data_IF_542146121714
#
_entry.id   IF_542146121714
#
_cell.length_a   1.000
_cell.length_b   1.000
_cell.length_c   1.000
_cell.angle_alpha   90.00
_cell.angle_beta   90.00
_cell.angle_gamma   90.00
#
_symmetry.space_group_name_H-M   'P 1'
#
loop_
_entity.id
_entity.type
_entity.pdbx_description
1 polymer ?
#
# COMPACT_ATOMS: atom_id res chain seq x y z
N UNK A 1 -19.16 26.34 -9.82
CA UNK A 1 -19.51 25.22 -8.86
C UNK A 1 -18.80 24.22 -10.00
N UNK A 2 -17.85 23.89 -9.74
CA UNK A 2 -16.82 23.02 -10.57
C UNK A 2 -17.82 21.87 -9.48
N UNK A 3 -18.86 20.94 -9.92
CA UNK A 3 -18.96 19.90 -8.97
C UNK A 3 -18.00 18.66 -8.67
N UNK A 4 -18.35 18.66 -7.09
CA UNK A 4 -17.94 17.01 -6.97
C UNK A 4 -17.78 16.18 -8.01
N UNK A 5 -16.63 15.44 -7.88
CA UNK A 5 -16.89 14.16 -9.21
C UNK A 5 -17.36 12.90 -8.71
N UNK A 6 -18.61 13.05 -9.36
CA UNK A 6 -19.90 11.97 -8.79
C UNK A 6 -19.76 10.63 -8.80
N UNK A 7 -18.91 10.52 -9.82
CA UNK A 7 -18.43 8.85 -10.47
C UNK A 7 -17.11 8.45 -9.17
N UNK A 8 -15.92 9.21 -9.00
CA UNK A 8 -15.32 8.85 -7.28
C UNK A 8 -15.66 9.02 -6.53
N UNK A 9 -16.86 9.81 -6.00
CA UNK A 9 -17.84 9.60 -4.98
C UNK A 9 -18.58 8.33 -5.12
N UNK A 10 -19.34 8.09 -5.73
CA UNK A 10 -19.57 6.80 -6.39
C UNK A 10 -18.73 5.39 -6.08
N UNK A 11 -17.67 5.31 -6.74
CA UNK A 11 -16.72 4.39 -6.82
C UNK A 11 -16.49 4.07 -5.36
N UNK A 12 -15.58 5.02 -4.11
CA UNK A 12 -15.59 4.94 -3.06
C UNK A 12 -16.49 4.72 -2.23
N UNK A 13 -17.36 5.17 -2.86
CA UNK A 13 -18.60 5.04 -1.50
C UNK A 13 -19.07 3.16 -1.74
N UNK A 14 -18.92 2.86 -3.11
CA UNK A 14 -19.54 1.64 -3.32
C UNK A 14 -17.77 0.35 -2.84
N UNK A 15 -16.92 1.25 -3.34
CA UNK A 15 -15.46 0.36 -2.30
C UNK A 15 -15.61 -0.03 -0.81
N UNK A 16 -15.91 1.57 -0.02
CA UNK A 16 -16.21 0.98 1.45
C UNK A 16 -17.06 0.28 1.95
N UNK A 17 -18.30 0.29 1.14
CA UNK A 17 -19.19 -0.30 1.87
C UNK A 17 -19.43 -2.08 1.13
N UNK A 18 -18.46 -2.19 0.00
CA UNK A 18 -18.25 -3.62 -0.19
C UNK A 18 -17.35 -3.92 0.65
N UNK A 19 -16.21 -3.40 0.73
CA UNK A 19 -14.78 -4.43 1.50
C UNK A 19 -15.41 -4.34 2.62
N UNK A 20 -16.17 -3.18 3.79
CA UNK A 20 -16.84 -3.80 5.18
C UNK A 20 -17.86 -4.49 4.71
N UNK A 21 -18.41 -5.02 3.56
CA UNK A 21 -19.45 -6.32 3.69
C UNK A 21 -18.76 -7.38 4.01
N UNK A 22 -17.81 -7.68 3.13
CA UNK A 22 -16.51 -8.55 3.41
C UNK A 22 -15.71 -8.82 4.35
N UNK A 23 -15.00 -8.31 4.94
CA UNK A 23 -14.94 -8.06 6.46
C UNK A 23 -15.81 -8.82 7.96
N UNK A 24 -17.22 -7.72 7.28
CA UNK A 24 -18.17 -8.34 8.35
C UNK A 24 -18.39 -9.61 8.40
N UNK A 25 -18.30 -9.94 7.16
CA UNK A 25 -18.95 -11.47 6.91
C UNK A 25 -17.53 -12.59 7.28
N UNK A 26 -16.72 -11.81 7.84
CA UNK A 26 -15.30 -13.11 7.61
C UNK A 26 -15.10 -13.65 6.20
N UNK A 27 -15.26 -13.13 4.95
CA UNK A 27 -14.93 -13.58 4.12
C UNK A 27 -13.32 -12.62 3.64
N UNK A 28 -13.35 -11.69 3.48
CA UNK A 28 -12.32 -11.03 3.09
C UNK A 28 -11.98 -9.72 4.11
N UNK A 29 -10.19 -9.73 4.75
CA UNK A 29 -10.03 -9.07 5.69
C UNK A 29 -8.51 -8.04 5.10
N UNK A 30 -8.52 -6.58 4.29
CA UNK A 30 -7.37 -6.41 3.31
C UNK A 30 -5.96 -6.22 4.78
N UNK A 31 -6.55 -5.72 6.06
CA UNK A 31 -5.35 -6.07 6.91
C UNK A 31 -4.21 -7.66 7.49
N UNK A 32 -2.86 -7.39 6.47
CA UNK A 32 -2.62 -8.87 6.80
C UNK A 32 -2.51 -9.51 7.99
N UNK A 33 -1.89 -8.20 9.16
CA UNK A 33 -1.96 -8.82 10.51
C UNK A 33 -3.36 -9.60 10.96
N UNK A 34 -4.27 -8.90 10.57
CA UNK A 34 -6.03 -9.08 11.33
C UNK A 34 -6.28 -10.71 10.76
N UNK A 35 -6.11 -11.32 9.43
CA UNK A 35 -6.40 -12.48 8.70
C UNK A 35 -5.45 -13.71 9.91
N UNK A 36 -4.73 -13.71 10.32
CA UNK A 36 -4.23 -14.83 11.28
C UNK A 36 -5.19 -14.61 12.14
N UNK A 37 -5.65 -13.64 13.05
CA UNK A 37 -6.28 -13.54 13.95
C UNK A 37 -7.93 -14.04 14.01
N UNK A 38 -8.44 -13.96 12.55
CA UNK A 38 -9.89 -14.06 12.26
C UNK A 38 -10.52 -15.62 12.98
N UNK A 39 -10.01 -16.72 12.71
CA UNK A 39 -10.06 -18.16 13.10
C UNK A 39 -10.97 -17.63 14.78
N UNK A 40 -9.70 -17.39 15.63
CA UNK A 40 -9.86 -17.32 16.99
C UNK A 40 -11.98 -16.43 17.08
N UNK A 41 -12.11 -15.78 16.16
CA UNK A 41 -13.42 -14.85 16.21
C UNK A 41 -14.18 -15.66 15.26
N UNK A 42 -14.04 -16.42 14.47
CA UNK A 42 -14.77 -17.57 14.13
C UNK A 42 -15.37 -18.96 15.02
N UNK A 43 -14.39 -19.28 15.76
CA UNK A 43 -14.37 -20.47 16.41
C UNK A 43 -15.17 -20.20 17.53
N UNK A 44 -15.46 -18.58 17.80
CA UNK A 44 -15.99 -18.46 19.20
C UNK A 44 -15.16 -18.24 20.34
N UNK A 45 -13.82 -18.17 20.04
CA UNK A 45 -13.12 -17.78 21.28
C UNK A 45 -12.61 -16.75 21.41
N UNK A 46 -13.61 -15.59 20.52
CA UNK A 46 -12.70 -14.44 20.25
C UNK A 46 -14.16 -13.80 20.28
N UNK A 47 -14.00 -12.44 21.38
CA UNK A 47 -15.43 -11.86 21.38
C UNK A 47 -15.34 -10.59 19.78
N UNK A 48 -16.48 -10.15 19.60
CA UNK A 48 -16.52 -9.64 18.27
C UNK A 48 -15.52 -7.60 19.06
N UNK A 49 -15.70 -7.62 20.63
CA UNK A 49 -15.11 -6.13 20.93
C UNK A 49 -13.83 -6.42 20.90
N UNK A 50 -13.21 -7.55 21.18
CA UNK A 50 -11.88 -7.67 21.03
C UNK A 50 -10.93 -7.65 19.95
N UNK A 51 -11.82 -8.19 18.83
CA UNK A 51 -11.22 -8.47 17.59
C UNK A 51 -11.41 -6.88 16.69
N UNK A 52 -12.54 -6.13 17.45
CA UNK A 52 -12.97 -4.66 16.82
C UNK A 52 -11.64 -3.94 17.49
N UNK A 53 -10.99 -4.06 18.59
CA UNK A 53 -9.98 -3.20 19.42
C UNK A 53 -8.35 -3.56 18.98
N UNK A 54 -8.32 -4.87 18.49
CA UNK A 54 -6.99 -5.66 17.89
C UNK A 54 -6.97 -5.07 16.46
N UNK A 55 -7.96 -5.19 15.58
CA UNK A 55 -8.39 -4.22 14.10
C UNK A 55 -8.43 -2.72 13.87
N UNK A 56 -8.39 -2.08 15.04
CA UNK A 56 -8.36 -0.59 15.10
C UNK A 56 -6.95 -0.31 15.84
N UNK A 57 -6.92 -1.02 16.39
CA UNK A 57 -5.04 -0.77 16.75
C UNK A 57 -3.85 -1.17 15.78
N UNK A 58 -3.95 -2.28 14.69
CA UNK A 58 -2.91 -2.43 13.89
C UNK A 58 -3.37 -1.53 12.76
N UNK A 59 -4.20 -0.93 12.75
CA UNK A 59 -4.96 -0.29 11.16
C UNK A 59 -4.74 1.39 10.95
N UNK A 60 -5.07 1.74 12.19
CA UNK A 60 -5.14 3.20 12.77
C UNK A 60 -3.30 4.00 12.45
N UNK A 61 -3.08 2.88 12.83
CA UNK A 61 -1.26 3.43 12.59
C UNK A 61 -0.78 3.61 11.13
N UNK A 62 -1.16 2.51 10.26
CA UNK A 62 -1.25 2.73 8.62
C UNK A 62 -2.00 3.90 8.19
N UNK A 63 -3.02 4.01 8.75
CA UNK A 63 -3.41 4.83 7.79
C UNK A 63 -2.70 6.11 8.21
N UNK A 64 -3.24 6.74 9.30
CA UNK A 64 -2.38 8.07 9.56
C UNK A 64 -0.73 8.40 9.60
N UNK A 65 -0.18 7.13 9.79
CA UNK A 65 1.21 6.58 9.79
C UNK A 65 1.81 7.04 8.09
N UNK A 66 1.17 6.51 7.42
CA UNK A 66 1.85 6.69 5.82
C UNK A 66 0.84 7.08 5.08
N UNK A 67 -0.60 6.36 4.76
CA UNK A 67 -1.75 6.51 3.69
C UNK A 67 -2.20 7.73 3.62
N UNK A 68 -2.59 8.43 5.17
CA UNK A 68 -3.20 9.72 4.96
C UNK A 68 -2.01 10.67 4.50
N UNK A 69 -0.66 11.10 4.49
CA UNK A 69 0.13 11.74 4.87
C UNK A 69 0.55 12.20 2.99
N UNK A 70 0.61 10.42 2.52
CA UNK A 70 1.18 10.44 1.16
C UNK A 70 -0.14 10.99 0.19
N UNK A 71 -1.25 10.43 0.66
CA UNK A 71 -2.55 10.83 0.03
C UNK A 71 -2.58 12.44 0.00
N UNK A 72 -2.53 13.20 0.57
CA UNK A 72 -2.23 14.68 0.85
C UNK A 72 -1.16 15.12 -0.01
N UNK A 73 0.05 14.25 -0.06
CA UNK A 73 1.18 14.73 -0.95
C UNK A 73 0.97 14.35 -2.23
N UNK A 74 0.66 13.71 -2.61
CA UNK A 74 0.31 12.77 -4.29
C UNK A 74 -1.00 13.53 -4.48
N UNK A 75 -1.88 13.70 -4.02
CA UNK A 75 -3.38 13.68 -4.15
C UNK A 75 -3.91 12.47 -4.79
N UNK A 76 -3.34 11.80 -4.90
CA UNK A 76 -4.06 10.38 -4.79
C UNK A 76 -4.33 9.54 -3.53
N UNK A 77 -5.43 8.90 -3.68
CA UNK A 77 -6.04 8.09 -2.19
C UNK A 77 -4.88 6.95 -2.09
N UNK A 78 -4.21 6.89 -1.02
CA UNK A 78 -3.79 5.50 -0.91
C UNK A 78 -4.84 4.75 -0.32
N UNK A 79 -5.19 3.15 -0.45
CA UNK A 79 -5.90 2.18 -0.40
C UNK A 79 -6.22 1.69 1.06
N UNK A 80 -4.95 2.14 1.77
CA UNK A 80 -5.04 1.83 2.99
C UNK A 80 -5.87 2.74 4.13
N UNK A 81 -6.04 3.37 3.76
CA UNK A 81 -7.37 4.49 4.04
C UNK A 81 -8.69 3.70 4.16
N UNK A 82 -9.13 3.65 2.96
CA UNK A 82 -10.44 3.08 2.57
C UNK A 82 -10.57 1.49 3.01
N UNK A 83 -9.90 0.65 2.52
CA UNK A 83 -9.93 -1.05 2.98
C UNK A 83 -9.59 -1.08 4.87
N UNK A 84 -8.52 -0.33 5.16
CA UNK A 84 -8.50 -0.42 6.67
C UNK A 84 -8.94 -0.34 7.78
N UNK A 85 -9.78 1.28 7.24
CA UNK A 85 -11.41 1.59 7.83
C UNK A 85 -12.68 0.26 7.43
N UNK A 86 -12.76 -0.13 6.33
CA UNK A 86 -13.45 -0.96 6.04
C UNK A 86 -13.32 -2.16 6.92
N UNK A 87 -12.18 -3.08 7.25
CA UNK A 87 -11.91 -3.82 7.85
C UNK A 87 -12.42 -3.61 10.03
N UNK A 88 -12.11 -2.38 9.95
CA UNK A 88 -12.61 -1.70 11.45
C UNK A 88 -13.89 -1.71 11.10
N UNK A 89 -14.65 -0.97 10.64
CA UNK A 89 -15.86 -0.48 10.53
C UNK A 89 -16.86 -2.26 10.43
N UNK A 90 -16.27 -3.11 9.61
CA UNK A 90 -16.76 -4.34 9.17
C UNK A 90 -16.76 -5.58 10.10
N UNK A 91 -15.58 -5.64 11.14
CA UNK A 91 -15.43 -6.07 12.21
C UNK A 91 -16.08 -5.42 13.79
N UNK A 92 -16.21 -4.48 13.76
CA UNK A 92 -16.68 -4.13 14.62
C UNK A 92 -18.54 -4.53 14.85
N UNK A 93 -19.53 -3.80 14.05
CA UNK A 93 -20.91 -4.42 13.99
C UNK A 93 -21.17 -5.13 13.77
N UNK A 94 -22.25 -5.81 14.51
CA UNK A 94 -23.11 -6.44 14.41
C UNK A 94 -23.77 -7.04 13.30
N UNK A 95 -24.70 -5.48 12.88
CA UNK A 95 -25.61 -5.54 11.98
C UNK A 95 -24.76 -5.26 10.52
N UNK A 96 -24.87 -6.21 9.77
CA UNK A 96 -24.44 -6.08 8.37
C UNK A 96 -24.74 -4.86 7.51
N UNK A 97 -26.13 -4.80 7.65
CA UNK A 97 -26.68 -3.68 6.82
C UNK A 97 -26.06 -2.46 7.30
N UNK A 98 -25.71 -1.95 8.48
CA UNK A 98 -25.70 -1.01 9.30
C UNK A 98 -24.19 -0.95 8.95
N UNK A 99 -23.09 -2.12 9.14
CA UNK A 99 -21.94 -1.37 8.67
C UNK A 99 -21.84 -1.35 7.64
N UNK A 100 -22.18 -2.47 6.11
CA UNK A 100 -21.97 -1.57 4.68
C UNK A 100 -22.82 -0.16 4.57
N UNK A 101 -23.71 0.56 5.57
CA UNK A 101 -23.87 1.78 5.14
C UNK A 101 -22.74 2.88 5.36
N UNK A 102 -22.03 2.46 6.53
CA UNK A 102 -21.27 3.52 7.36
C UNK A 102 -20.19 3.34 6.52
N UNK A 103 -19.47 1.78 5.84
CA UNK A 103 -17.95 1.98 5.05
C UNK A 103 -18.62 2.82 4.02
N UNK A 104 -20.19 2.52 3.38
CA UNK A 104 -20.06 3.15 2.16
C UNK A 104 -20.11 5.11 2.11
N UNK A 105 -20.75 5.36 3.22
CA UNK A 105 -20.57 6.72 3.57
C UNK A 105 -19.21 7.23 3.86
N UNK A 106 -18.28 6.30 4.83
CA UNK A 106 -17.01 6.99 5.11
C UNK A 106 -16.20 6.88 3.57
N UNK A 107 -16.38 5.67 2.48
CA UNK A 107 -15.82 5.98 1.20
C UNK A 107 -15.99 7.14 0.72
N UNK A 108 -17.17 7.73 0.13
CA UNK A 108 -17.63 8.56 -0.09
C UNK A 108 -16.97 9.68 0.63
N UNK A 109 -17.36 10.33 1.92
CA UNK A 109 -16.35 11.14 2.86
C UNK A 109 -15.21 11.28 2.75
N UNK A 110 -14.33 10.38 2.21
CA UNK A 110 -13.32 10.55 2.16
C UNK A 110 -12.79 11.05 0.65
N UNK A 111 -13.37 10.69 -0.09
CA UNK A 111 -13.14 12.06 -1.82
C UNK A 111 -13.67 13.18 -1.37
N UNK A 112 -14.75 13.44 -0.58
CA UNK A 112 -15.20 14.83 -0.72
C UNK A 112 -14.03 15.34 0.62
N UNK A 113 -13.29 14.63 1.58
CA UNK A 113 -12.74 15.54 2.49
C UNK A 113 -11.25 15.56 1.78
N UNK A 114 -10.71 15.17 1.00
CA UNK A 114 -9.44 15.06 0.21
C UNK A 114 -9.61 16.44 -0.79
N UNK A 115 -10.91 16.27 -1.92
CA UNK A 115 -11.04 17.26 -2.39
C UNK A 115 -10.92 18.94 -2.31
N UNK A 116 -12.17 18.71 -1.24
CA UNK A 116 -12.09 19.85 -0.10
C UNK A 116 -10.98 20.38 0.33
N UNK A 117 -10.30 19.62 1.18
CA UNK A 117 -8.94 19.70 1.55
C UNK A 117 -8.21 20.57 0.73
N UNK A 118 -7.59 19.36 -0.45
CA UNK A 118 -6.64 20.22 -1.88
C UNK A 118 -7.26 21.13 -2.23
N UNK A 119 -8.73 21.85 -2.52
CA UNK A 119 -9.28 23.09 -2.76
C UNK A 119 -8.86 23.96 -2.07
N UNK A 120 -9.28 23.69 -0.75
CA UNK A 120 -8.66 24.34 0.56
C UNK A 120 -7.52 24.89 0.52
N UNK A 121 -6.53 24.75 0.04
CA UNK A 121 -5.01 24.98 -0.18
C UNK A 121 -5.26 25.71 -1.16
N UNK A 122 -5.59 25.65 -2.35
CA UNK A 122 -5.70 26.76 -3.02
C UNK A 122 -5.51 28.10 -3.15
N UNK A 123 -6.60 28.66 -1.62
CA UNK A 123 -6.88 29.55 -1.33
C UNK A 123 -6.16 30.32 -0.12
N UNK A 124 -4.66 29.34 0.28
CA UNK A 124 -3.70 30.01 0.68
C UNK A 124 -3.03 30.63 0.27
N UNK A 125 -2.28 31.92 0.85
CA UNK A 125 -1.16 32.61 0.96
C UNK A 125 -0.20 31.92 0.06
N UNK A 126 0.83 30.67 0.44
CA UNK A 126 1.48 30.02 0.39
C UNK A 126 0.91 28.42 -0.33
N UNK A 127 0.95 28.36 -1.55
CA UNK A 127 0.50 26.98 -1.77
C UNK A 127 1.98 26.17 -2.00
N UNK A 128 2.19 25.11 -0.93
CA UNK A 128 2.84 23.96 -0.34
C UNK A 128 2.10 22.55 -1.13
N UNK A 129 1.35 22.52 -1.57
CA UNK A 129 0.99 21.03 -2.37
C UNK A 129 2.38 20.42 -3.07
N UNK A 130 2.70 21.43 -4.47
CA UNK A 130 3.90 21.02 -5.28
C UNK A 130 4.99 20.34 -4.16
N UNK A 131 5.07 21.52 -3.19
CA UNK A 131 6.16 21.36 -2.05
C UNK A 131 5.78 20.11 -1.48
N UNK A 132 4.95 19.46 -0.74
CA UNK A 132 4.12 18.64 -0.01
C UNK A 132 4.29 17.03 -1.12
N UNK A 133 4.31 17.27 -2.68
CA UNK A 133 4.37 16.11 -3.24
C UNK A 133 5.58 15.38 -3.53
N UNK A 134 6.82 16.43 -3.16
CA UNK A 134 7.74 16.17 -3.19
C UNK A 134 8.85 15.08 -1.36
N UNK A 135 7.61 14.64 -1.08
CA UNK A 135 7.55 13.78 0.38
C UNK A 135 7.80 12.13 -0.29
N UNK A 136 7.03 12.27 -1.50
CA UNK A 136 7.55 10.63 -1.96
C UNK A 136 8.75 10.71 -3.28
N UNK A 137 9.37 11.29 -3.38
CA UNK A 137 10.57 11.24 -4.17
C UNK A 137 11.76 10.74 -3.52
N UNK A 138 11.66 10.36 -2.22
CA UNK A 138 13.05 9.45 -1.92
C UNK A 138 12.48 8.15 -1.36
N UNK A 139 11.03 8.16 -1.77
CA UNK A 139 10.26 6.75 -1.83
C UNK A 139 10.28 6.31 -2.92
N UNK A 140 10.30 6.63 -4.38
CA UNK A 140 10.46 6.21 -5.34
C UNK A 140 11.92 5.53 -5.53
N UNK A 141 13.14 5.92 -4.89
CA UNK A 141 14.33 5.66 -5.02
C UNK A 141 14.68 4.82 -4.65
N UNK A 142 14.29 4.85 -2.80
CA UNK A 142 14.74 3.98 -1.56
C UNK A 142 14.40 2.30 -1.58
N UNK A 143 12.93 2.77 -1.71
CA UNK A 143 11.51 1.35 -1.85
C UNK A 143 12.00 0.60 -3.00
N UNK A 144 13.06 0.44 -3.51
CA UNK A 144 13.41 -0.34 -4.44
C UNK A 144 14.17 -1.18 -3.80
N UNK A 145 14.94 -1.07 -2.93
CA UNK A 145 16.15 -1.74 -2.21
C UNK A 145 15.23 -2.95 -1.29
N UNK A 146 13.91 -2.37 -0.96
CA UNK A 146 13.11 -3.61 0.12
C UNK A 146 13.57 -4.92 0.19
N UNK A 147 13.77 -5.73 -1.29
CA UNK A 147 13.68 -7.19 -1.73
C UNK A 147 15.47 -7.79 -1.08
N UNK A 148 16.19 -6.23 -1.45
CA UNK A 148 18.16 -6.65 -1.13
C UNK A 148 17.84 -6.39 0.54
N UNK A 149 17.20 -5.79 1.13
CA UNK A 149 16.56 -5.76 2.29
C UNK A 149 16.18 -7.17 3.48
N UNK A 150 15.26 -7.28 2.38
CA UNK A 150 14.64 -8.55 3.38
C UNK A 150 15.41 -9.59 3.00
N UNK A 151 16.26 -9.92 1.78
CA UNK A 151 17.46 -10.87 1.84
C UNK A 151 18.82 -10.64 3.03
N UNK A 152 18.81 -9.88 2.92
CA UNK A 152 19.51 -9.23 4.27
C UNK A 152 19.44 -9.78 5.67
N UNK A 153 18.24 -9.55 6.18
CA UNK A 153 17.15 -10.20 6.89
C UNK A 153 17.25 -11.59 7.36
N UNK A 154 16.79 -11.67 6.10
CA UNK A 154 16.46 -13.77 5.97
C UNK A 154 17.65 -14.27 5.62
N UNK A 155 18.55 -14.05 4.75
CA UNK A 155 19.74 -14.61 4.91
C UNK A 155 21.06 -13.97 5.25
N UNK A 156 21.47 -13.11 5.77
CA UNK A 156 22.29 -12.51 6.21
C UNK A 156 23.17 -11.21 5.24
N UNK A 157 23.85 -10.39 5.44
CA UNK A 157 24.37 -9.26 4.99
C UNK A 157 25.29 -9.70 3.81
N UNK A 158 26.00 -10.31 3.41
CA UNK A 158 26.75 -11.11 2.40
C UNK A 158 25.61 -11.44 1.05
N UNK A 159 23.90 -12.01 1.69
CA UNK A 159 23.29 -12.34 0.40
C UNK A 159 22.64 -11.07 0.15
N UNK A 160 22.54 -10.29 0.81
CA UNK A 160 21.68 -8.47 1.06
C UNK A 160 22.37 -7.79 -0.11
N UNK A 161 24.40 -7.81 0.42
CA UNK A 161 24.57 -7.07 -0.15
C UNK A 161 24.79 -7.61 -1.82
N UNK A 162 24.77 -8.68 -1.93
CA UNK A 162 25.04 -9.37 -3.56
C UNK A 162 23.90 -8.93 -4.38
N UNK A 163 22.46 -8.87 -3.22
CA UNK A 163 21.22 -8.66 -3.68
C UNK A 163 21.01 -7.33 -4.36
N UNK A 164 21.57 -6.22 -3.41
CA UNK A 164 21.69 -4.71 -3.23
C UNK A 164 22.76 -4.41 -4.65
N UNK A 165 23.86 -5.07 -5.09
CA UNK A 165 24.56 -5.03 -6.53
C UNK A 165 23.79 -5.45 -7.63
N UNK A 166 23.37 -6.36 -7.43
CA UNK A 166 22.35 -6.86 -8.85
C UNK A 166 21.63 -5.99 -8.76
N UNK A 167 20.44 -5.67 -8.16
CA UNK A 167 19.87 -4.49 -8.32
C UNK A 167 20.11 -3.31 -8.84
N UNK A 168 21.33 -2.53 -8.27
CA UNK A 168 22.08 -1.53 -8.72
C UNK A 168 22.25 -1.84 -10.12
N UNK A 169 23.05 -2.74 -10.32
CA UNK A 169 23.93 -2.99 -11.86
C UNK A 169 21.93 -3.09 -12.65
N UNK A 170 21.70 -3.30 -12.60
CA UNK A 170 19.73 -3.73 -12.86
C UNK A 170 19.89 -2.39 -13.51
N UNK A 171 19.59 -1.53 -12.62
CA UNK A 171 19.08 -0.07 -12.22
C UNK A 171 19.80 0.67 -13.68
N UNK A 172 21.34 0.68 -13.25
CA UNK A 172 22.33 1.54 -14.40
C UNK A 172 22.19 1.32 -15.56
N UNK A 173 22.12 -0.04 -15.71
CA UNK A 173 21.77 -0.51 -17.22
C UNK A 173 20.98 -0.23 -17.89
N UNK A 174 19.44 -0.20 -17.11
CA UNK A 174 17.94 -0.10 -17.99
C UNK A 174 18.58 1.60 -17.84
N UNK A 175 19.07 2.34 -16.76
CA UNK A 175 19.06 4.47 -17.30
C UNK A 175 19.98 4.20 -18.09
N UNK A 176 20.70 3.45 -18.68
CA UNK A 176 21.49 3.73 -19.55
C UNK A 176 21.14 3.65 -21.28
N UNK A 177 20.27 2.69 -21.14
CA UNK A 177 19.72 1.62 -22.40
C UNK A 177 18.22 2.36 -22.61
N UNK A 178 17.90 3.59 -21.57
CA UNK A 178 16.52 3.92 -22.10
C UNK A 178 16.33 5.08 -22.76
N UNK A 179 15.47 5.64 -23.72
CA UNK A 179 14.52 5.10 -24.30
C UNK A 179 14.84 3.44 -25.30
N UNK A 180 14.01 2.12 -24.61
CA UNK A 180 14.59 1.35 -25.81
C UNK A 180 13.36 1.06 -26.39
N UNK A 181 14.06 1.18 -27.97
CA UNK A 181 12.92 0.69 -29.57
C UNK A 181 12.91 -0.73 -29.36
N UNK A 182 11.84 -0.91 -29.09
CA UNK A 182 10.82 -2.05 -29.23
C UNK A 182 10.48 -2.15 -30.46
N UNK A 183 10.07 -2.79 -31.21
CA UNK A 183 9.40 -2.83 -32.52
C UNK A 183 9.19 -1.31 -33.48
N UNK A 184 10.05 -0.43 -33.15
CA UNK A 184 9.71 0.26 -34.12
C UNK A 184 9.30 1.49 -32.75
N UNK A 185 8.70 1.22 -31.73
CA UNK A 185 8.33 2.44 -30.58
C UNK A 185 8.93 2.50 -29.59
N UNK A 186 9.44 3.57 -29.23
CA UNK A 186 10.46 3.91 -27.83
C UNK A 186 9.03 3.72 -26.77
N UNK A 187 9.79 2.65 -26.02
CA UNK A 187 9.50 2.33 -24.57
C UNK A 187 10.37 2.51 -23.92
N UNK A 188 9.86 3.54 -22.59
CA UNK A 188 10.38 4.12 -21.72
C UNK A 188 10.63 3.18 -20.60
N UNK A 189 11.30 2.00 -20.21
CA UNK A 189 11.38 1.21 -18.82
C UNK A 189 11.43 1.93 -17.22
N UNK A 190 11.08 1.57 -17.19
CA UNK A 190 11.34 1.53 -15.19
C UNK A 190 12.41 0.89 -14.79
N UNK A 191 13.50 1.53 -14.85
CA UNK A 191 14.82 1.62 -14.01
C UNK A 191 14.26 1.13 -12.48
N UNK A 192 13.75 1.48 -11.72
CA UNK A 192 12.69 1.21 -10.39
C UNK A 192 12.50 0.05 -10.43
N UNK A 193 11.59 -0.14 -11.31
CA UNK A 193 10.24 -1.54 -11.82
C UNK A 193 11.31 -2.53 -11.37
N UNK A 194 12.92 -2.64 -12.31
CA UNK A 194 13.46 -3.17 -13.30
C UNK A 194 14.37 -3.72 -12.07
N UNK A 195 14.94 -2.70 -11.32
CA UNK A 195 15.64 -3.52 -10.24
C UNK A 195 14.84 -3.94 -8.73
N UNK A 196 13.49 -3.71 -8.95
CA UNK A 196 12.96 -4.12 -7.72
C UNK A 196 12.82 -5.54 -8.57
N UNK A 197 12.44 -5.99 -9.46
CA UNK A 197 12.22 -7.14 -10.11
C UNK A 197 13.23 -7.85 -10.01
N UNK A 198 15.10 -7.24 -10.15
CA UNK A 198 15.65 -7.88 -9.92
C UNK A 198 16.15 -8.31 -8.41
N UNK A 199 15.59 -7.60 -7.95
CA UNK A 199 16.07 -7.90 -6.21
C UNK A 199 15.01 -8.71 -5.72
N UNK A 200 13.69 -9.05 -6.40
CA UNK A 200 12.75 -10.25 -5.82
C UNK A 200 13.17 -11.54 -6.63
N UNK A 201 13.89 -11.77 -7.73
CA UNK A 201 14.10 -12.70 -8.41
C UNK A 201 15.13 -13.24 -7.21
N UNK A 202 16.57 -12.33 -7.29
CA UNK A 202 17.40 -12.94 -6.15
C UNK A 202 16.30 -13.47 -4.91
N UNK A 203 15.80 -12.66 -4.28
CA UNK A 203 15.02 -13.25 -2.81
C UNK A 203 14.56 -14.48 -3.34
N UNK A 204 13.76 -14.80 -4.53
CA UNK A 204 12.93 -16.12 -4.72
C UNK A 204 13.87 -17.00 -4.68
N UNK A 205 15.14 -16.75 -5.28
CA UNK A 205 16.35 -17.55 -5.00
C UNK A 205 17.14 -18.28 -4.19
N UNK A 206 17.66 -16.98 -3.27
CA UNK A 206 17.75 -17.48 -2.14
C UNK A 206 16.66 -18.42 -1.39
N UNK A 207 15.68 -18.22 -1.39
CA UNK A 207 14.72 -18.51 -0.77
C UNK A 207 13.96 -20.51 -1.35
N UNK A 208 14.60 -20.17 -2.20
CA UNK A 208 14.29 -21.72 -2.92
C UNK A 208 15.58 -22.86 -2.88
N UNK A 209 16.44 -22.30 -2.36
CA UNK A 209 17.88 -22.73 -2.16
C UNK A 209 18.07 -23.26 -0.63
N UNK A 210 17.14 -22.24 0.35
CA UNK A 210 17.41 -22.24 1.91
C UNK A 210 16.23 -23.75 2.01
N UNK A 211 17.04 -24.87 2.33
CA UNK A 211 16.77 -26.13 2.83
C UNK A 211 16.18 -26.37 4.46
N UNK A 212 16.82 -24.89 5.47
CA UNK A 212 16.83 -24.91 7.18
C UNK A 212 15.53 -24.99 7.67
N UNK A 213 14.83 -25.07 6.77
CA UNK A 213 12.90 -24.89 7.70
C UNK A 213 12.61 -26.07 6.89
N UNK A 214 12.14 -27.08 7.46
CA UNK A 214 11.26 -28.17 7.36
C UNK A 214 10.04 -28.88 7.98
N UNK A 215 9.28 -27.70 8.28
CA UNK A 215 7.91 -28.35 9.19
C UNK A 215 7.66 -28.43 7.83
N UNK A 216 6.74 -29.82 7.81
CA UNK A 216 5.19 -30.23 7.53
C UNK A 216 3.93 -30.17 8.15
N UNK A 217 3.50 -28.54 7.83
CA UNK A 217 2.18 -28.94 8.42
C UNK A 217 1.07 -29.23 8.01
N UNK A 218 0.35 -29.60 8.98
CA UNK A 218 -1.11 -30.62 8.83
C UNK A 218 -2.01 -29.99 7.70
N UNK A 219 -1.93 -30.85 6.91
CA UNK A 219 -2.32 -30.74 4.86
C UNK A 219 -4.17 -30.62 5.28
N UNK A 220 -4.76 -31.03 6.67
CA UNK A 220 -6.58 -31.33 6.29
C UNK A 220 -6.71 -29.62 6.51
N UNK A 221 -5.88 -29.16 7.67
CA UNK A 221 -6.50 -27.79 7.98
C UNK A 221 -6.79 -26.49 6.56
N UNK A 222 -5.45 -27.13 5.69
CA UNK A 222 -5.81 -25.82 5.05
C UNK A 222 -6.28 -26.34 3.49
N UNK A 223 -7.10 -27.44 3.45
CA UNK A 223 -7.73 -27.59 2.46
C UNK A 223 -9.02 -27.57 2.58
N UNK A 224 -9.82 -27.60 3.83
CA UNK A 224 -10.97 -27.14 4.13
C UNK A 224 -11.49 -25.08 4.19
N UNK A 225 -9.56 -24.48 4.33
CA UNK A 225 -9.94 -22.84 4.18
C UNK A 225 -9.95 -22.67 2.84
N UNK A 226 -9.03 -23.08 1.87
CA UNK A 226 -9.13 -22.98 0.83
C UNK A 226 -10.78 -23.29 0.21
N UNK A 227 -11.25 -24.27 0.47
CA UNK A 227 -12.68 -24.54 0.19
C UNK A 227 -13.43 -23.48 0.32
N UNK A 228 -13.53 -23.00 1.55
CA UNK A 228 -14.27 -22.32 1.89
C UNK A 228 -14.23 -20.70 0.99
N UNK A 229 -12.59 -19.87 0.66
CA UNK A 229 -12.00 -19.04 -0.08
C UNK A 229 -12.86 -19.31 -1.63
N UNK A 230 -12.34 -20.45 -2.24
CA UNK A 230 -13.33 -20.63 -3.06
C UNK A 230 -14.60 -20.92 -2.85
N UNK A 231 -15.41 -21.09 -2.39
CA UNK A 231 -17.40 -21.02 -2.37
C UNK A 231 -17.53 -19.32 -1.91
N UNK A 232 -16.77 -18.37 -1.35
CA UNK A 232 -17.14 -16.93 -1.68
C UNK A 232 -16.44 -16.28 -2.75
N UNK A 233 -15.80 -16.68 -3.68
CA UNK A 233 -15.12 -16.04 -4.88
C UNK A 233 -16.16 -15.07 -5.64
N UNK A 234 -17.22 -16.09 -5.66
CA UNK A 234 -18.52 -15.04 -6.32
C UNK A 234 -18.68 -13.29 -5.45
N UNK A 235 -17.84 -13.14 -4.24
CA UNK A 235 -18.02 -12.16 -3.34
C UNK A 235 -16.43 -11.43 -3.37
N UNK A 236 -15.61 -12.27 -4.12
CA UNK A 236 -14.37 -11.66 -3.85
C UNK A 236 -14.20 -11.24 -5.58
N UNK A 237 -14.94 -11.40 -6.50
CA UNK A 237 -14.72 -11.14 -7.77
C UNK A 237 -15.02 -9.84 -8.07
N UNK A 238 -16.02 -9.33 -7.48
CA UNK A 238 -16.73 -7.58 -8.02
C UNK A 238 -15.64 -6.78 -6.81
N UNK A 239 -15.01 -7.09 -5.71
CA UNK A 239 -14.76 -6.53 -5.13
C UNK A 239 -12.98 -6.17 -5.99
N UNK A 240 -12.12 -7.20 -6.59
CA UNK A 240 -11.63 -6.84 -7.56
C UNK A 240 -11.77 -5.89 -8.37
N UNK A 241 -12.70 -6.38 -9.53
CA UNK A 241 -13.41 -5.20 -10.56
C UNK A 241 -13.31 -4.11 -9.83
N UNK A 242 -14.01 -3.24 -9.01
CA UNK A 242 -13.88 -2.69 -8.43
C UNK A 242 -13.14 -1.58 -7.80
N UNK A 243 -12.00 -2.40 -7.40
CA UNK A 243 -10.65 -2.03 -7.01
C UNK A 243 -9.85 -1.77 -8.05
N UNK A 244 -9.78 -2.34 -9.41
CA UNK A 244 -9.19 -2.05 -10.80
C UNK A 244 -10.06 -0.74 -11.88
N UNK A 245 -11.58 -0.97 -11.26
CA UNK A 245 -12.34 0.07 -11.71
C UNK A 245 -11.76 1.75 -11.75
N UNK A 246 -11.57 1.82 -10.41
CA UNK A 246 -10.61 2.68 -9.58
C UNK A 246 -9.81 3.40 -9.71
N UNK A 247 -8.81 2.43 -10.05
CA UNK A 247 -7.53 2.36 -10.20
C UNK A 247 -7.26 3.00 -11.49
N UNK A 248 -8.18 2.37 -13.10
CA UNK A 248 -8.12 2.88 -14.14
C UNK A 248 -8.13 4.83 -14.42
N UNK A 249 -9.30 5.27 -13.75
CA UNK A 249 -8.96 6.78 -13.20
C UNK A 249 -7.96 7.35 -12.48
N UNK A 250 -6.94 6.19 -11.65
CA UNK A 250 -5.59 7.00 -11.12
C UNK A 250 -6.42 7.72 -10.13
N UNK A 251 -7.20 6.91 -9.10
CA UNK A 251 -7.90 8.28 -8.06
C UNK A 251 -7.56 7.12 -6.64
N UNK A 252 -6.70 5.97 -6.95
CA UNK A 252 -6.24 4.88 -6.04
C UNK A 252 -4.95 4.08 -6.05
N UNK A 253 -4.22 4.41 -5.32
CA UNK A 253 -3.19 3.76 -5.19
C UNK A 253 -2.81 2.49 -3.90
N UNK A 254 -2.27 1.70 -4.11
CA UNK A 254 -1.73 0.73 -3.44
C UNK A 254 -0.87 0.70 -2.34
N UNK A 255 0.88 0.45 -2.23
CA UNK A 255 1.87 1.24 -1.89
C UNK A 255 1.93 2.68 -1.91
N UNK A 256 2.70 3.21 -0.84
CA UNK A 256 3.15 4.58 -1.29
C UNK A 256 4.29 5.08 -2.11
N UNK A 257 5.11 3.94 -2.87
CA UNK A 257 5.72 4.13 -4.11
C UNK A 257 4.48 4.22 -5.79
N UNK A 258 3.76 3.27 -5.76
CA UNK A 258 2.65 3.51 -6.48
C UNK A 258 1.92 4.78 -6.60
N UNK A 259 1.57 5.11 -4.94
CA UNK A 259 1.05 6.38 -4.75
C UNK A 259 1.98 8.23 -5.42
N UNK A 260 3.32 7.92 -5.57
CA UNK A 260 4.25 8.59 -5.15
C UNK A 260 4.58 8.93 -6.92
N UNK A 261 4.47 7.54 -7.68
CA UNK A 261 4.77 7.31 -9.18
C UNK A 261 3.45 7.91 -9.64
N UNK A 262 2.28 8.05 -9.30
CA UNK A 262 0.68 8.55 -9.84
C UNK A 262 0.53 9.62 -9.81
N UNK A 263 0.97 10.21 -8.65
CA UNK A 263 1.17 11.64 -8.65
C UNK A 263 2.49 12.75 -9.67
N UNK A 264 2.98 11.92 -9.87
CA UNK A 264 4.26 11.92 -11.03
C UNK A 264 3.92 12.12 -12.35
N UNK A 265 2.44 11.51 -12.46
CA UNK A 265 1.41 11.18 -13.67
C UNK A 265 2.52 9.67 -14.08
N UNK A 266 3.59 9.28 -13.48
CA UNK A 266 4.28 7.69 -13.63
C UNK A 266 3.06 6.47 -14.33
N UNK A 267 2.37 6.66 -14.72
CA UNK A 267 1.63 5.83 -14.90
C UNK A 267 2.53 4.20 -15.05
N UNK A 268 2.96 3.88 -16.43
CA UNK A 268 3.24 2.85 -16.49
C UNK A 268 4.52 1.88 -15.70
N UNK A 269 5.13 2.94 -14.61
CA UNK A 269 6.38 2.80 -13.55
C UNK A 269 5.34 1.95 -12.65
N UNK A 270 4.04 2.97 -12.40
CA UNK A 270 3.35 2.30 -11.19
C UNK A 270 2.91 1.32 -11.25
N UNK A 271 2.26 0.64 -12.25
CA UNK A 271 1.73 -0.55 -13.29
C UNK A 271 2.53 -1.46 -12.85
N UNK A 272 3.99 -1.63 -13.07
CA UNK A 272 5.04 -2.27 -13.18
C UNK A 272 5.15 -2.59 -11.42
N UNK A 273 5.48 -1.16 -10.80
CA UNK A 273 5.76 -1.62 -9.30
C UNK A 273 4.70 -2.43 -8.29
N UNK A 274 3.71 -1.91 -8.92
CA UNK A 274 2.27 -2.91 -8.09
C UNK A 274 2.19 -4.52 -8.60
N UNK A 275 2.64 -5.00 -10.16
CA UNK A 275 2.91 -5.93 -10.35
C UNK A 275 3.80 -6.72 -10.00
N UNK A 276 5.17 -5.84 -9.54
CA UNK A 276 6.64 -6.64 -8.84
C UNK A 276 5.82 -6.84 -7.14
N UNK A 277 5.22 -5.72 -6.70
CA UNK A 277 4.96 -6.31 -5.38
C UNK A 277 4.13 -7.16 -5.27
N UNK A 278 2.90 -7.45 -6.35
CA UNK A 278 2.30 -8.35 -6.15
C UNK A 278 2.92 -10.21 -5.63
N UNK A 279 4.33 -10.20 -6.44
CA UNK A 279 5.21 -11.13 -6.15
C UNK A 279 5.70 -10.99 -4.76
N UNK A 280 6.13 -10.08 -4.15
CA UNK A 280 6.62 -10.17 -3.73
C UNK A 280 5.64 -10.55 -1.82
N UNK A 281 4.68 -9.95 -2.26
CA UNK A 281 3.55 -9.72 -1.08
C UNK A 281 2.74 -11.40 -1.30
N UNK A 282 2.84 -12.14 -2.54
CA UNK A 282 2.07 -13.06 -2.46
C UNK A 282 2.07 -14.46 -1.66
N UNK A 283 3.33 -14.37 -1.01
CA UNK A 283 3.72 -15.53 0.00
C UNK A 283 2.89 -15.27 1.49
N UNK A 284 3.20 -14.39 2.12
CA UNK A 284 2.25 -13.86 3.25
C UNK A 284 0.75 -13.96 2.78
N UNK A 285 0.91 -13.22 1.78
CA UNK A 285 -0.98 -12.92 1.35
C UNK A 285 -1.21 -14.79 1.55
N UNK A 286 -0.54 -15.76 0.64
CA UNK A 286 -1.39 -17.22 0.91
C UNK A 286 -1.53 -17.67 1.66
N UNK A 287 -0.26 -17.70 2.79
CA UNK A 287 -0.15 -18.03 4.19
C UNK A 287 -1.18 -18.01 4.90
N UNK A 288 -1.42 -16.59 5.13
CA UNK A 288 -2.41 -16.24 6.31
C UNK A 288 -3.64 -16.46 5.60
N UNK A 289 -3.94 -16.27 4.16
CA UNK A 289 -5.05 -16.91 3.87
C UNK A 289 -5.40 -18.49 3.81
N UNK A 290 -4.41 -19.18 4.09
CA UNK A 290 -4.63 -20.44 3.94
C UNK A 290 -4.66 -20.83 5.67
N UNK A 291 -4.10 -20.20 6.65
CA UNK A 291 -4.35 -20.53 8.11
C UNK A 291 -5.78 -19.78 8.14
N UNK A 292 -6.11 -19.07 7.72
CA UNK A 292 -7.38 -18.14 8.35
C UNK A 292 -8.55 -18.67 7.35
N UNK A 293 -8.49 -19.51 6.39
CA UNK A 293 -9.47 -19.38 5.68
C UNK A 293 -10.07 -18.22 5.21
N UNK A 294 -10.16 -16.86 5.28
CA UNK A 294 -10.01 -15.49 5.28
C UNK A 294 -9.08 -14.47 4.17
N UNK A 295 -9.59 -14.21 3.32
CA UNK A 295 -9.39 -13.39 2.13
C UNK A 295 -8.17 -12.65 2.43
N UNK A 296 -7.52 -11.52 1.31
CA UNK A 296 -7.02 -10.43 1.06
C UNK A 296 -8.40 -9.47 0.21
N UNK A 297 -8.70 -8.61 0.74
CA UNK A 297 -9.44 -7.78 0.27
C UNK A 297 -8.93 -7.06 -1.21
N UNK A 298 -7.87 -7.16 -1.91
CA UNK A 298 -7.06 -6.62 -2.48
C UNK A 298 -6.27 -8.08 -3.40
N UNK A 299 -6.51 -9.32 -3.11
CA UNK A 299 -6.09 -10.40 -3.49
C UNK A 299 -4.76 -10.45 -3.38
N UNK A 300 -3.50 -10.75 -4.11
CA UNK A 300 -2.23 -11.02 -3.67
C UNK A 300 -1.56 -9.38 -3.76
N UNK A 301 -1.94 -8.58 -2.82
CA UNK A 301 -1.43 -6.91 -3.12
C UNK A 301 -2.05 -6.26 -4.42
N UNK A 302 -1.21 -5.23 -4.82
CA UNK A 302 -1.39 -4.17 -5.35
C UNK A 302 -1.84 -4.68 -7.35
N UNK A 303 -1.69 -6.02 -7.60
CA UNK A 303 -1.72 -6.37 -9.33
C UNK A 303 -2.76 -5.98 -9.86
N UNK A 304 -3.85 -5.84 -9.25
CA UNK A 304 -5.53 -5.61 -9.67
C UNK A 304 -5.27 -4.19 -10.19
N UNK A 305 -4.27 -2.91 -9.43
CA UNK A 305 -4.53 -1.64 -9.48
C UNK A 305 -3.68 -1.93 -10.73
N UNK A 306 -2.13 -2.21 -10.98
CA UNK A 306 -1.42 -2.34 -11.67
C UNK A 306 -2.16 -2.59 -13.28
N UNK A 307 -3.39 -3.41 -13.36
CA UNK A 307 -3.80 -3.82 -14.91
C UNK A 307 -4.83 -2.75 -14.58
N UNK A 308 -5.74 -2.17 -13.54
CA UNK A 308 -6.46 -0.67 -13.75
C UNK A 308 -5.71 0.55 -14.23
N UNK A 309 -4.75 0.21 -13.82
CA UNK A 309 -4.08 1.57 -13.99
C UNK A 309 -3.79 1.81 -15.54
N UNK A 310 -3.48 0.31 -16.18
CA UNK A 310 -2.86 0.35 -17.58
C UNK A 310 -4.31 0.09 -18.77
N UNK A 311 -5.30 -0.29 -17.80
CA UNK A 311 -6.62 -0.68 -19.12
C UNK A 311 -6.81 0.30 -19.68
N UNK A 312 -7.26 0.16 -20.85
CA UNK A 312 -8.10 1.57 -21.96
C UNK A 312 -9.54 2.01 -21.34
N UNK A 313 -10.02 1.10 -20.49
CA UNK A 313 -11.38 1.43 -20.53
C UNK A 313 -11.84 0.89 -18.90
N UNK A 314 -12.51 1.61 -17.72
CA UNK A 314 -13.08 1.22 -16.63
C UNK A 314 -13.83 -0.33 -16.94
N UNK A 315 -14.61 -0.50 -18.10
CA UNK A 315 -15.25 -2.21 -17.88
C UNK A 315 -13.96 -3.24 -18.21
N UNK A 316 -12.86 -2.92 -19.32
CA UNK A 316 -11.94 -3.35 -19.74
C UNK A 316 -11.09 -3.88 -17.81
N UNK A 317 -10.85 -2.52 -17.26
CA UNK A 317 -10.39 -2.50 -16.22
C UNK A 317 -11.09 -3.67 -15.36
N UNK A 318 -12.41 -3.27 -15.03
CA UNK A 318 -13.30 -4.27 -13.82
C UNK A 318 -12.85 -5.82 -14.52
N UNK A 319 -13.14 -6.01 -15.38
CA UNK A 319 -12.80 -7.58 -16.31
C UNK A 319 -11.74 -8.13 -15.57
N UNK A 320 -10.48 -7.41 -16.15
CA UNK A 320 -8.80 -7.78 -15.88
C UNK A 320 -9.19 -8.63 -13.97
N UNK A 321 -9.31 -6.92 -13.67
CA UNK A 321 -9.18 -7.08 -11.78
C UNK A 321 -9.95 -8.34 -11.49
N UNK A 322 -11.31 -8.59 -12.25
CA UNK A 322 -11.97 -9.77 -11.45
C UNK A 322 -11.31 -11.33 -12.15
N UNK A 323 -10.93 -10.83 -13.01
CA UNK A 323 -10.23 -12.21 -14.17
C UNK A 323 -9.01 -12.53 -13.20
N UNK A 324 -8.02 -11.92 -12.96
CA UNK A 324 -7.40 -11.76 -12.05
C UNK A 324 -7.16 -12.68 -10.66
N UNK A 325 -8.24 -12.15 -10.08
CA UNK A 325 -8.75 -12.39 -8.63
C UNK A 325 -9.08 -14.22 -8.94
N UNK A 326 -9.57 -13.89 -10.00
CA UNK A 326 -10.46 -15.49 -10.56
C UNK A 326 -9.06 -16.46 -10.47
N UNK A 327 -8.42 -16.31 -11.10
CA UNK A 327 -6.56 -16.61 -11.31
C UNK A 327 -5.94 -17.08 -9.82
N UNK A 328 -6.35 -15.94 -9.15
CA UNK A 328 -5.69 -16.17 -7.77
C UNK A 328 -6.22 -17.50 -6.85
N UNK A 329 -7.87 -17.35 -6.92
CA UNK A 329 -8.45 -17.83 -5.87
C UNK A 329 -8.42 -19.41 -6.59
N UNK A 330 -8.59 -19.60 -7.85
CA UNK A 330 -8.25 -21.24 -8.45
C UNK A 330 -6.94 -21.88 -8.35
N UNK A 331 -5.73 -20.58 -8.42
CA UNK A 331 -4.63 -21.65 -8.11
C UNK A 331 -3.81 -21.18 -6.69
N UNK A 332 -4.63 -21.33 -5.52
CA UNK A 332 -4.11 -21.02 -4.49
C UNK A 332 -4.00 -22.20 -3.89
N UNK A 333 -4.56 -23.76 -4.21
CA UNK A 333 -3.77 -25.10 -4.13
C UNK A 333 -2.67 -24.89 -4.25
N UNK A 334 -2.23 -24.81 -6.05
CA UNK A 334 -0.78 -25.14 -6.31
C UNK A 334 -0.08 -24.29 -6.31
N UNK A 335 -0.31 -23.19 -5.62
CA UNK A 335 0.79 -22.05 -4.94
C UNK A 335 1.22 -22.63 -3.69
N UNK A 336 -0.03 -23.24 -2.98
CA UNK A 336 0.04 -23.53 -1.33
C UNK A 336 1.37 -24.55 -1.33
N UNK A 337 1.19 -25.48 -2.27
CA UNK A 337 1.99 -26.83 -2.65
C UNK A 337 3.14 -26.58 -2.62
N UNK A 338 3.38 -25.20 -3.77
CA UNK A 338 4.89 -24.97 -3.93
C UNK A 338 5.64 -24.40 -2.56
N UNK A 339 4.79 -23.35 -2.23
CA UNK A 339 5.10 -23.15 -0.88
C UNK A 339 5.55 -24.21 0.61
N UNK A 340 4.80 -25.39 0.46
CA UNK A 340 5.11 -26.30 1.34
C UNK A 340 6.38 -26.48 0.71
N UNK A 341 6.64 -26.85 -0.53
CA UNK A 341 7.86 -27.44 -0.91
C UNK A 341 9.27 -26.17 -0.75
N UNK A 342 8.86 -25.37 -0.15
CA UNK A 342 9.95 -24.02 -0.02
C UNK A 342 9.58 -23.23 1.09
N UNK A 343 9.92 -23.32 2.06
CA UNK A 343 8.87 -23.12 3.40
C UNK A 343 9.99 -22.19 3.63
N UNK A 344 11.11 -21.40 3.04
CA UNK A 344 11.54 -20.59 3.46
C UNK A 344 11.26 -19.40 2.48
N UNK A 345 10.39 -19.67 1.22
CA UNK A 345 9.18 -18.00 0.90
C UNK A 345 8.60 -18.06 1.69
N UNK A 346 7.80 -18.74 2.68
CA UNK A 346 6.80 -18.58 3.90
C UNK A 346 7.85 -17.00 4.55
N UNK A 347 8.57 -17.22 5.41
CA UNK A 347 9.41 -16.72 6.09
C UNK A 347 9.57 -15.48 5.44
N UNK A 348 9.96 -15.23 4.12
CA UNK A 348 10.49 -14.42 3.60
C UNK A 348 9.30 -12.93 3.31
N UNK A 349 8.33 -13.15 3.99
CA UNK A 349 6.61 -12.43 3.91
C UNK A 349 7.14 -11.39 5.18
N UNK A 350 7.20 -11.78 6.30
CA UNK A 350 7.37 -11.03 7.75
C UNK A 350 9.18 -9.79 7.16
N UNK A 351 10.31 -10.69 6.64
CA UNK A 351 11.40 -10.06 6.41
C UNK A 351 10.66 -8.87 5.59
N UNK A 352 10.29 -9.31 4.52
CA UNK A 352 9.61 -7.94 3.21
C UNK A 352 9.12 -6.92 4.13
N UNK A 353 7.74 -7.09 5.18
CA UNK A 353 6.97 -6.56 5.79
C UNK A 353 7.97 -5.34 6.74
N UNK A 354 9.03 -6.25 7.71
CA UNK A 354 9.97 -5.40 8.37
C UNK A 354 10.49 -4.71 6.96
N UNK A 355 11.29 -4.94 6.03
CA UNK A 355 12.32 -4.38 5.36
C UNK A 355 11.69 -3.02 4.78
N UNK A 356 10.41 -3.24 4.02
CA UNK A 356 9.79 -1.99 3.30
C UNK A 356 9.38 -0.71 4.83
N UNK A 357 9.10 -1.33 5.77
CA UNK A 357 8.26 -0.43 6.80
C UNK A 357 9.92 0.24 7.34
N UNK A 358 11.20 -0.07 7.51
CA UNK A 358 12.28 1.19 7.46
C UNK A 358 12.53 1.46 6.47
N UNK A 359 12.22 0.86 5.30
CA UNK A 359 12.89 1.70 4.22
C UNK A 359 12.07 2.88 4.43
N UNK A 360 10.40 2.85 4.41
CA UNK A 360 9.52 4.47 4.29
C UNK A 360 10.09 5.25 5.35
N UNK A 361 10.38 4.38 6.79
CA UNK A 361 10.63 5.56 7.92
C UNK A 361 11.80 6.65 7.53
N UNK A 362 12.98 5.98 6.78
CA UNK A 362 13.74 6.71 6.63
C UNK A 362 13.29 7.89 4.91
N UNK A 363 13.07 7.25 4.10
CA UNK A 363 12.74 8.08 2.91
C UNK A 363 11.43 9.32 3.28
N UNK A 364 10.20 8.91 4.19
CA UNK A 364 9.99 9.78 4.65
C UNK A 364 9.94 10.90 5.68
N UNK A 365 11.08 10.71 6.44
CA UNK A 365 11.86 11.24 7.00
C UNK A 365 12.45 12.60 5.67
N UNK A 366 13.28 11.73 5.11
CA UNK A 366 14.24 12.47 3.85
C UNK A 366 13.34 13.51 3.03
N UNK A 367 12.21 12.62 2.81
CA UNK A 367 10.98 13.33 1.86
C UNK A 367 10.48 15.13 2.50
N UNK A 368 9.69 14.73 3.87
CA UNK A 368 9.47 15.45 4.77
C UNK A 368 10.36 16.90 5.12
N UNK A 369 11.46 16.60 4.97
CA UNK A 369 13.00 17.57 4.93
C UNK A 369 12.69 18.13 3.90
N UNK A 370 13.07 17.32 2.85
CA UNK A 370 13.38 18.23 1.23
C UNK A 370 11.39 18.94 0.85
N UNK A 371 10.71 18.35 1.52
CA UNK A 371 9.20 19.32 1.28
C UNK A 371 9.66 20.19 2.04
N UNK A 372 9.47 19.98 3.47
CA UNK A 372 9.85 21.00 3.88
C UNK A 372 10.56 22.10 3.44
N UNK A 373 12.03 22.49 3.19
CA UNK A 373 12.64 23.27 2.60
C UNK A 373 12.21 23.95 1.46
N UNK A 374 11.37 23.18 0.27
CA UNK A 374 10.85 23.71 -0.50
C UNK A 374 9.97 24.69 0.03
N UNK A 375 9.15 24.25 1.11
CA UNK A 375 8.20 25.38 1.90
C UNK A 375 8.86 26.56 2.25
N UNK A 376 9.49 26.48 3.19
CA UNK A 376 10.18 27.53 3.98
C UNK A 376 11.91 27.13 3.79
N UNK A 377 13.05 27.88 2.96
CA UNK A 377 14.25 27.70 2.49
C UNK A 377 14.94 27.78 3.81
N UNK A 378 15.69 26.73 4.44
CA UNK A 378 16.15 26.34 5.95
C UNK A 378 15.37 26.24 7.09
N UNK A 379 14.52 26.94 7.31
CA UNK A 379 13.85 27.26 8.23
C UNK A 379 12.79 25.55 8.50
N UNK A 380 12.13 25.36 7.19
CA UNK A 380 11.42 23.91 7.05
C UNK A 380 12.25 23.21 7.71
N UNK A 381 13.95 22.79 6.99
CA UNK A 381 14.40 21.41 7.52
C UNK A 381 14.78 21.74 9.42
N UNK A 382 14.96 22.76 9.62
CA UNK A 382 15.03 22.91 11.14
C UNK A 382 13.32 22.77 11.97
N UNK A 383 12.71 22.70 11.32
CA UNK A 383 11.05 22.65 12.17
C UNK A 383 10.92 21.29 12.03
N UNK A 384 11.21 20.36 10.67
CA UNK A 384 11.17 19.03 10.69
C UNK A 384 12.20 18.05 11.86
N UNK A 385 13.25 18.58 11.66
CA UNK A 385 14.22 17.72 12.24
C UNK A 385 14.08 17.95 13.57
N UNK A 386 13.78 19.12 14.44
CA UNK A 386 13.17 19.48 15.53
C UNK A 386 12.22 18.81 15.86
N UNK A 387 11.03 18.82 15.24
CA UNK A 387 9.93 18.16 15.58
C UNK A 387 9.93 16.47 16.02
N UNK A 388 10.31 16.12 14.93
CA UNK A 388 11.13 14.64 14.63
C UNK A 388 11.65 14.03 15.95
N UNK A 389 12.87 14.78 16.56
CA UNK A 389 13.56 14.87 17.46
C UNK A 389 12.01 14.98 18.98
N UNK A 390 11.69 15.85 18.83
CA UNK A 390 10.76 16.18 20.40
C UNK A 390 9.53 15.56 20.38
N UNK A 391 9.24 14.44 18.64
CA UNK A 391 7.93 13.68 18.93
C UNK A 391 9.25 11.92 19.52
N UNK A 392 10.24 11.57 19.09
CA UNK A 392 11.13 10.99 19.94
C UNK A 392 11.33 10.99 21.33
N UNK A 393 11.48 12.46 22.08
CA UNK A 393 11.82 12.65 23.46
C UNK A 393 10.13 12.29 23.96
N UNK A 394 9.20 12.32 23.70
CA UNK A 394 7.85 12.63 24.11
C UNK A 394 6.82 11.08 23.51
N UNK A 395 8.30 9.84 23.38
CA UNK A 395 7.82 8.71 23.60
C UNK A 395 7.09 8.33 22.18
N UNK A 396 6.87 9.31 20.84
CA UNK A 396 6.83 8.38 19.51
C UNK A 396 4.81 8.87 20.02
N UNK A 397 4.36 9.90 20.07
CA UNK A 397 2.81 10.09 19.87
C UNK A 397 2.80 10.22 18.44
N UNK A 398 3.37 10.31 17.53
CA UNK A 398 3.22 10.12 15.86
C UNK A 398 3.87 8.73 15.87
N UNK A 399 3.72 8.00 14.90
CA UNK A 399 4.38 7.34 14.16
C UNK A 399 5.65 7.08 13.25
N UNK A 400 6.76 7.00 13.27
CA UNK A 400 7.97 7.08 12.73
C UNK A 400 8.05 7.42 11.00
N UNK A 401 6.81 6.65 10.79
CA UNK A 401 6.35 6.51 9.47
C UNK A 401 5.67 8.67 8.96
N UNK A 402 4.75 8.52 9.63
CA UNK A 402 3.99 10.06 9.71
C UNK A 402 4.47 11.30 10.24
N UNK A 403 5.95 11.14 11.08
CA UNK A 403 6.48 12.23 11.26
C UNK A 403 7.31 13.36 10.27
N UNK A 404 7.77 12.84 9.57
CA UNK A 404 8.39 13.36 8.33
C UNK A 404 7.62 14.64 7.44
N UNK A 405 6.37 13.63 7.06
CA UNK A 405 5.87 13.83 6.40
C UNK A 405 4.66 15.19 7.14
N UNK A 406 4.09 14.97 8.47
CA UNK A 406 3.48 15.54 9.47
C UNK A 406 3.77 16.86 9.45
N UNK A 407 5.37 16.87 9.55
CA UNK A 407 6.06 17.90 9.80
C UNK A 407 5.89 18.67 8.89
N UNK A 408 6.18 18.24 7.81
CA UNK A 408 6.09 19.22 6.45
C UNK A 408 5.02 19.76 6.15
N UNK A 409 3.74 19.35 6.51
CA UNK A 409 2.19 20.55 6.60
C UNK A 409 1.94 21.00 7.82
N UNK A 410 2.96 20.85 8.55
CA UNK A 410 2.89 21.91 9.70
C UNK A 410 3.50 23.02 9.28
N UNK A 411 4.58 22.75 8.76
CA UNK A 411 5.49 24.18 8.12
C UNK A 411 4.60 24.74 6.81
N UNK A 412 4.35 23.97 6.32
CA UNK A 412 3.07 24.68 5.14
C UNK A 412 2.15 25.64 6.28
N UNK A 413 1.43 25.26 7.05
CA UNK A 413 0.36 25.58 8.06
C UNK A 413 1.18 27.37 8.65
N UNK A 414 2.04 27.19 8.87
CA UNK A 414 3.25 27.77 10.00
C UNK A 414 3.46 29.17 8.54
N UNK A 415 3.93 28.26 7.61
CA UNK A 415 4.13 29.70 6.25
C UNK A 415 3.16 30.68 5.60
N UNK A 416 1.83 29.88 6.59
CA UNK A 416 0.61 30.75 5.79
C UNK A 416 0.54 31.45 7.28
N UNK A 417 0.32 30.73 8.11
CA UNK A 417 0.22 32.15 9.41
C UNK A 417 1.08 33.17 9.15
N UNK A 418 2.28 32.69 9.12
CA UNK A 418 3.58 33.83 8.68
C UNK A 418 3.41 35.15 7.91
N UNK A 419 2.96 34.12 7.05
CA UNK A 419 2.65 35.27 5.42
C UNK A 419 1.14 36.28 5.76
N UNK A 420 0.61 35.78 6.31
CA UNK A 420 -0.80 36.77 6.80
C UNK A 420 -0.33 37.41 8.19
N UNK A 421 0.23 37.17 8.70
CA UNK A 421 1.15 38.23 9.89
C UNK A 421 2.14 38.90 8.95
N UNK A 422 2.45 39.21 7.74
CA UNK A 422 3.51 39.61 7.21
C UNK A 422 4.86 38.86 7.68
N UNK A 423 5.57 37.95 8.10
CA UNK A 423 6.83 37.83 8.82
C UNK A 423 7.28 36.86 8.04
N UNK A 424 6.42 36.11 6.82
CA UNK A 424 6.72 35.39 6.14
C UNK A 424 6.60 36.25 4.42
N UNK A 425 7.69 36.09 3.70
CA UNK A 425 7.32 36.62 2.60
C UNK A 425 7.76 35.36 1.35
N UNK A 426 6.24 35.34 0.71
CA UNK A 426 6.21 34.48 -0.36
C UNK A 426 7.03 34.48 -1.01
N UNK A 427 8.21 33.61 -1.75
CA UNK A 427 9.14 33.92 -2.77
C UNK A 427 8.02 33.54 -4.21
#
# INVERSE_FOLDING_TARGET
>A
MESFNFIKIILFSLMGGYATFLANKSIAVYHDGLRPIMPEFMNGNMSRKELAGISFAISIGFITGFAMPITLATGVIVIHIVLLTADIIGVSLNNTKLAVLIGAVYGALVTIALDGLIKGFTYLPVNFLDALASVGDPIIYAFVAFPAIAVGYQFGKKAGLITIIIAFLARVVVERINPVTIAGNEVALSPEGIAMLFGMICLLFFASRDKRHGEEMEHSLFDDNIKRIRKNAIYLLPMAALIAITAHYHWIAGEPIAAALLGKGQITSAAIVAIVQALAFMPLIITTAMISGVYGTNGWCDWFLGLGYLAPNPVVAGILGASAMGVEITSLSRIGKVMNRFPSLKMSGDNIRTAMTQILEIALLVGGVNAANQIWPGTGIFLVVSLYILNEICGRPVMKLAAGPIAAIIVGILANVFAVLGLHVVA
#
